data_IF_125383834259
#
_entry.id   IF_125383834259
#
_cell.length_a   1.000
_cell.length_b   1.000
_cell.length_c   1.000
_cell.angle_alpha   90.00
_cell.angle_beta   90.00
_cell.angle_gamma   90.00
#
_symmetry.space_group_name_H-M   'P 1'
#
loop_
_entity.id
_entity.type
_entity.pdbx_description
1 polymer ?
#
# COMPACT_ATOMS: atom_id res chain seq x y z
N UNK A 1 -12.81 13.70 8.27
CA UNK A 1 -14.08 12.53 7.98
C UNK A 1 -14.71 13.50 8.86
N UNK A 2 -14.69 13.61 10.18
CA UNK A 2 -15.65 14.53 10.52
C UNK A 2 -16.70 15.96 10.04
N UNK A 3 -15.45 16.87 9.09
CA UNK A 3 -15.99 17.41 8.23
C UNK A 3 -16.36 17.48 6.75
N UNK A 4 -16.73 16.13 6.78
CA UNK A 4 -16.94 15.83 5.32
C UNK A 4 -15.90 16.13 4.58
N UNK A 5 -14.89 15.89 4.20
CA UNK A 5 -13.35 16.45 3.34
C UNK A 5 -13.23 16.01 2.67
N UNK A 6 -13.13 14.40 3.03
CA UNK A 6 -12.98 13.46 2.06
C UNK A 6 -14.15 11.92 2.56
N UNK A 7 -13.95 11.45 1.04
CA UNK A 7 -14.60 9.99 1.02
C UNK A 7 -14.09 9.30 1.27
N UNK A 8 -12.33 8.68 0.45
CA UNK A 8 -11.94 7.95 0.27
C UNK A 8 -10.51 8.23 1.00
N UNK A 9 -10.45 7.63 2.02
CA UNK A 9 -9.07 7.37 2.75
C UNK A 9 -8.11 6.59 2.10
N UNK A 10 -6.84 6.85 2.16
CA UNK A 10 -5.60 6.18 1.09
C UNK A 10 -4.63 6.05 2.16
N UNK A 11 -4.58 5.38 3.22
CA UNK A 11 -3.75 4.94 4.31
C UNK A 11 -2.91 3.75 3.47
N UNK A 12 -1.26 4.50 3.97
CA UNK A 12 -0.07 3.46 3.29
C UNK A 12 -0.02 2.94 4.97
N UNK A 13 0.24 1.44 4.48
CA UNK A 13 0.37 -0.06 6.12
C UNK A 13 1.53 0.97 6.48
N UNK A 14 2.54 0.84 5.89
CA UNK A 14 4.31 0.99 6.11
C UNK A 14 4.33 2.35 6.79
N UNK A 15 3.41 3.33 6.33
CA UNK A 15 3.25 5.21 6.96
C UNK A 15 2.25 5.09 7.98
N UNK A 16 1.04 4.62 7.84
CA UNK A 16 -0.14 4.62 8.78
C UNK A 16 0.07 3.82 10.14
N UNK A 17 1.35 3.34 10.32
CA UNK A 17 1.13 2.39 11.71
C UNK A 17 1.20 0.67 11.98
N UNK A 18 1.16 0.26 10.49
CA UNK A 18 0.84 -0.89 9.92
C UNK A 18 -1.06 -1.39 10.13
N UNK A 19 -0.93 -2.82 10.17
CA UNK A 19 -2.38 -3.40 9.95
C UNK A 19 -3.27 -2.73 10.85
N UNK A 20 -2.99 -3.03 12.14
CA UNK A 20 -3.85 -2.34 13.39
C UNK A 20 -4.10 -0.82 13.39
N UNK A 21 -3.13 0.10 12.90
CA UNK A 21 -3.47 1.34 12.77
C UNK A 21 -4.41 1.68 12.01
N UNK A 22 -4.07 0.81 10.58
CA UNK A 22 -4.76 1.18 9.45
C UNK A 22 -5.79 0.66 9.71
N UNK A 23 -6.70 -0.61 10.29
CA UNK A 23 -8.09 -1.28 10.63
C UNK A 23 -8.88 -0.42 11.82
N UNK A 24 -7.66 0.58 12.60
CA UNK A 24 -8.73 1.70 13.15
C UNK A 24 -8.88 2.72 12.61
N UNK A 25 -8.22 3.18 11.55
CA UNK A 25 -8.68 4.23 10.58
C UNK A 25 -9.80 3.82 9.78
N UNK A 26 -9.81 2.75 9.27
CA UNK A 26 -11.07 1.69 8.59
C UNK A 26 -11.93 2.09 9.22
N UNK A 27 -12.17 1.40 10.43
CA UNK A 27 -13.56 1.56 11.09
C UNK A 27 -13.50 3.40 11.44
N UNK A 28 -12.89 4.25 11.66
CA UNK A 28 -13.51 5.48 11.64
C UNK A 28 -13.77 6.00 10.86
N UNK A 29 -13.19 5.66 9.38
CA UNK A 29 -14.08 6.08 8.43
C UNK A 29 -15.59 5.63 7.63
N UNK A 30 -15.63 4.00 8.38
CA UNK A 30 -16.46 3.28 8.12
C UNK A 30 -17.58 4.13 8.94
N UNK A 31 -17.80 4.67 9.82
CA UNK A 31 -18.51 5.61 10.66
C UNK A 31 -18.72 6.70 9.76
N UNK A 32 -18.47 7.22 9.05
CA UNK A 32 -19.22 8.45 7.71
C UNK A 32 -18.78 8.31 6.60
N UNK A 33 -19.44 6.97 6.57
CA UNK A 33 -19.69 5.97 4.84
C UNK A 33 -18.45 6.53 3.96
N UNK A 34 -16.80 6.86 4.61
CA UNK A 34 -15.71 6.83 3.93
C UNK A 34 -15.30 5.27 3.51
N UNK A 35 -14.78 5.21 2.78
CA UNK A 35 -13.96 3.64 2.01
C UNK A 35 -12.78 3.87 2.02
N UNK A 36 -11.70 2.80 1.96
CA UNK A 36 -10.50 2.74 2.16
C UNK A 36 -9.96 2.08 0.82
N UNK A 37 -9.00 2.94 0.04
CA UNK A 37 -8.01 2.70 -0.85
C UNK A 37 -6.47 2.59 -0.63
N UNK A 38 -5.96 1.62 -0.17
CA UNK A 38 -4.81 1.47 0.85
C UNK A 38 -3.70 1.59 -0.38
N UNK A 39 -2.87 2.70 0.06
CA UNK A 39 -2.43 3.42 -1.09
C UNK A 39 -0.81 2.42 -0.81
N UNK A 40 -0.32 2.47 -1.85
CA UNK A 40 0.81 1.18 -2.15
C UNK A 40 2.33 1.22 -3.39
N UNK A 41 3.11 2.11 -2.79
CA UNK A 41 4.11 2.32 -3.68
C UNK A 41 5.17 1.87 -3.19
N UNK A 42 5.03 0.92 -1.67
CA UNK A 42 6.35 0.27 -1.14
C UNK A 42 6.40 -0.71 -1.74
N UNK A 43 6.07 -1.81 -1.97
CA UNK A 43 6.26 -2.99 -2.98
C UNK A 43 5.46 -4.51 -2.29
N UNK A 44 5.43 -5.51 -2.40
CA UNK A 44 5.25 -6.39 -1.91
C UNK A 44 4.71 -6.75 -0.90
N UNK A 45 5.36 -7.09 0.16
CA UNK A 45 5.27 -6.73 1.99
C UNK A 45 3.74 -5.99 1.66
N UNK A 46 4.33 -5.09 1.65
CA UNK A 46 3.14 -3.82 1.85
C UNK A 46 1.71 -4.57 1.28
N UNK A 47 1.78 -5.04 0.25
CA UNK A 47 0.89 -5.30 -0.82
C UNK A 47 0.02 -6.56 0.05
N UNK A 48 0.68 -7.47 0.43
CA UNK A 48 0.07 -8.89 0.95
C UNK A 48 -0.27 -8.41 2.39
N UNK A 49 -0.31 -7.24 2.99
CA UNK A 49 -0.67 -6.59 4.63
C UNK A 49 -1.86 -5.97 3.67
N UNK A 50 -1.70 -5.35 3.15
CA UNK A 50 -3.11 -4.27 2.28
C UNK A 50 -3.86 -5.38 1.91
N UNK A 51 -4.32 -6.68 1.61
CA UNK A 51 -4.64 -7.69 1.00
C UNK A 51 -5.53 -7.98 1.89
N UNK A 52 -4.34 -8.69 3.19
CA UNK A 52 -4.94 -9.01 4.68
C UNK A 52 -6.35 -7.87 5.29
N UNK A 53 -5.89 -6.68 4.66
CA UNK A 53 -6.73 -5.65 5.50
C UNK A 53 -7.65 -5.44 4.30
N UNK A 54 -7.63 -5.40 3.59
CA UNK A 54 -9.19 -5.27 2.84
C UNK A 54 -10.44 -6.94 2.40
N UNK A 55 -9.51 -7.59 2.92
CA UNK A 55 -10.27 -8.78 3.38
C UNK A 55 -11.21 -8.88 4.56
N UNK A 56 -10.36 -7.55 5.17
CA UNK A 56 -11.16 -7.38 6.90
C UNK A 56 -11.72 -6.53 6.96
N UNK A 57 -12.12 -5.97 6.36
CA UNK A 57 -13.04 -4.77 6.76
C UNK A 57 -14.20 -4.73 5.54
N UNK A 58 -15.69 -4.10 5.77
CA UNK A 58 -16.39 -3.83 5.37
C UNK A 58 -16.33 -2.27 4.26
N UNK A 59 -15.44 -1.68 4.28
CA UNK A 59 -15.50 -0.72 3.37
C UNK A 59 -14.54 -0.21 2.14
N UNK A 60 -14.17 -1.39 2.10
CA UNK A 60 -12.21 -1.68 1.28
C UNK A 60 -13.23 -1.07 -0.20
N UNK A 61 -12.64 -0.35 -1.04
CA UNK A 61 -13.07 -0.08 -2.26
C UNK A 61 -11.99 -0.74 -3.22
N UNK A 62 -10.62 -0.56 -3.12
CA UNK A 62 -9.53 -0.77 -4.18
C UNK A 62 -8.41 -0.74 -3.57
N UNK A 63 -7.11 -1.76 -4.19
CA UNK A 63 -5.67 -1.94 -3.58
C UNK A 63 -4.91 -1.49 -4.75
N UNK A 64 -4.05 0.02 -4.51
CA UNK A 64 -3.16 -0.20 -5.47
C UNK A 64 -2.11 -0.92 -5.10
N UNK A 65 -1.36 -1.14 -6.60
CA UNK A 65 -0.26 -1.80 -6.41
C UNK A 65 1.15 -1.44 -7.74
N UNK A 66 2.20 -1.12 -7.30
CA UNK A 66 2.98 -1.12 -8.31
C UNK A 66 4.18 -2.20 -8.81
N UNK A 67 4.02 -3.37 -8.05
CA UNK A 67 4.57 -4.83 -8.07
C UNK A 67 4.13 -5.80 -7.65
N UNK A 68 3.32 -6.89 -8.30
CA UNK A 68 3.37 -8.12 -7.90
C UNK A 68 4.35 -8.79 -6.95
N UNK A 69 5.75 -8.41 -7.16
CA UNK A 69 6.55 -9.27 -6.31
C UNK A 69 7.51 -10.14 -6.90
N UNK A 70 7.37 -10.00 -8.62
CA UNK A 70 8.82 -10.28 -9.46
C UNK A 70 9.71 -9.61 -9.36
N UNK A 71 11.14 -10.42 -8.24
CA UNK A 71 12.31 -10.61 -8.33
C UNK A 71 12.48 -10.04 -6.46
N UNK A 72 11.39 -10.24 -6.08
CA UNK A 72 11.46 -10.25 -4.34
C UNK A 72 10.87 -11.13 -3.92
N UNK A 73 9.93 -11.83 -3.90
CA UNK A 73 9.25 -12.97 -3.67
C UNK A 73 9.65 -13.97 -4.43
N UNK A 74 9.68 -14.92 -3.41
CA UNK A 74 9.65 -16.96 -4.63
C UNK A 74 8.32 -16.85 -5.21
N UNK A 75 7.03 -16.78 -4.37
CA UNK A 75 5.87 -17.00 -5.25
C UNK A 75 5.18 -15.11 -5.56
N UNK A 76 5.48 -14.71 -6.31
CA UNK A 76 4.87 -13.23 -7.22
C UNK A 76 3.23 -13.27 -7.19
N UNK A 77 2.96 -12.55 -6.59
CA UNK A 77 1.02 -12.58 -6.53
C UNK A 77 0.31 -12.51 -8.31
N UNK A 78 -0.53 -12.74 -8.51
CA UNK A 78 -0.75 -12.72 -9.43
C UNK A 78 -2.18 -12.02 -10.31
N UNK A 79 -2.34 -11.19 -11.19
CA UNK A 79 -3.22 -10.47 -11.11
C UNK A 79 -4.47 -11.38 -12.19
N UNK A 80 -5.30 -11.65 -11.94
CA UNK A 80 -6.85 -12.03 -12.31
C UNK A 80 -7.44 -11.50 -13.61
N UNK A 81 -7.88 -12.27 -14.37
CA UNK A 81 -8.46 -11.57 -15.59
C UNK A 81 -9.59 -10.85 -15.48
N UNK A 82 -10.26 -10.69 -14.16
CA UNK A 82 -11.45 -9.78 -13.65
C UNK A 82 -10.66 -8.34 -13.14
N UNK A 83 -9.41 -8.27 -13.16
CA UNK A 83 -8.71 -6.97 -12.56
C UNK A 83 -8.47 -7.45 -11.16
N UNK A 84 -8.34 -8.27 -10.29
CA UNK A 84 -8.46 -9.23 -8.91
C UNK A 84 -6.90 -9.34 -8.69
N UNK A 85 -6.43 -9.50 -7.65
CA UNK A 85 -5.10 -10.09 -6.78
C UNK A 85 -6.32 -11.15 -5.83
N UNK A 86 -5.69 -12.04 -5.33
CA UNK A 86 -5.72 -12.88 -4.62
C UNK A 86 -5.65 -13.19 -3.31
N UNK A 87 -5.94 -13.31 -1.83
CA UNK A 87 -5.11 -13.20 -1.05
C UNK A 87 -4.65 -14.03 -0.17
N UNK A 88 -3.58 -14.04 -0.08
CA UNK A 88 -2.88 -15.19 0.69
C UNK A 88 -3.18 -16.04 1.77
N UNK A 89 -3.02 -17.25 1.96
CA UNK A 89 -3.71 -18.12 2.41
C UNK A 89 -3.10 -18.63 3.48
N UNK A 90 -1.86 -18.58 3.16
CA UNK A 90 -0.60 -19.24 3.81
C UNK A 90 -0.48 -18.29 4.90
N UNK A 91 0.37 -19.38 6.53
CA UNK A 91 0.20 -18.29 7.50
C UNK A 91 0.86 -17.40 7.35
N UNK A 92 0.82 -16.52 8.63
CA UNK A 92 1.39 -15.00 8.46
C UNK A 92 0.86 -14.26 7.32
N UNK A 93 1.33 -13.45 6.88
CA UNK A 93 1.28 -12.20 5.57
C UNK A 93 0.98 -13.67 4.60
N UNK A 94 1.28 -14.93 4.29
CA UNK A 94 1.49 -15.86 3.42
C UNK A 94 2.38 -15.58 1.96
N UNK A 95 3.17 -14.54 2.74
CA UNK A 95 4.45 -14.50 1.42
C UNK A 95 6.16 -14.99 2.06
N UNK A 96 7.03 -15.05 0.81
CA UNK A 96 8.10 -15.71 1.41
C UNK A 96 8.82 -14.95 0.40
N UNK A 97 9.85 -14.51 0.87
CA UNK A 97 11.29 -13.72 0.23
C UNK A 97 12.08 -14.30 0.04
N UNK A 98 12.95 -13.85 -1.70
CA UNK A 98 13.98 -14.87 -2.19
C UNK A 98 14.96 -13.97 -1.58
N UNK A 99 15.78 -14.38 -0.74
CA UNK A 99 16.79 -13.95 -0.55
C UNK A 99 17.89 -13.87 -1.52
N UNK A 100 18.29 -14.24 -2.14
CA UNK A 100 18.94 -14.77 -3.61
C UNK A 100 18.68 -13.46 -4.15
N UNK A 101 17.34 -13.35 -4.73
CA UNK A 101 17.20 -11.81 -5.57
C UNK A 101 17.29 -10.66 -5.27
N UNK A 102 17.14 -10.57 -3.42
CA UNK A 102 17.07 -9.73 -2.90
C UNK A 102 18.28 -8.97 -2.52
N UNK A 103 19.54 -9.69 -2.50
CA UNK A 103 20.96 -9.68 -2.61
C UNK A 103 21.91 -8.80 -3.05
N UNK A 104 21.31 -8.41 -4.67
CA UNK A 104 21.44 -7.03 -5.35
C UNK A 104 20.64 -5.97 -5.23
N UNK A 105 19.93 -6.03 -4.08
CA UNK A 105 18.67 -4.69 -4.06
C UNK A 105 18.85 -3.57 -2.84
N UNK A 106 19.68 -4.41 -1.99
CA UNK A 106 19.79 -3.69 -0.89
C UNK A 106 21.08 -2.26 -0.78
N UNK A 107 20.58 -1.73 -0.27
CA UNK A 107 21.80 -0.06 -0.06
C UNK A 107 21.48 0.46 -1.59
N UNK A 108 20.75 1.02 -1.78
CA UNK A 108 20.20 2.67 -3.05
C UNK A 108 20.26 3.66 -2.18
N UNK A 109 20.55 4.71 -3.05
CA UNK A 109 20.95 6.24 -3.04
C UNK A 109 20.05 6.69 -3.01
N UNK A 110 18.53 6.59 -3.07
CA UNK A 110 17.28 7.05 -4.69
C UNK A 110 16.61 8.10 -3.30
N UNK A 111 16.29 9.04 -3.84
CA UNK A 111 15.67 9.88 -3.16
C UNK A 111 14.56 10.66 -3.89
N UNK A 112 13.69 11.23 -3.57
CA UNK A 112 12.18 11.57 -3.97
C UNK A 112 12.94 13.16 -4.88
N UNK A 113 12.37 13.52 -6.04
CA UNK A 113 12.64 14.60 -6.93
C UNK A 113 12.60 15.22 -5.88
N UNK A 114 12.88 16.75 -5.83
CA UNK A 114 12.80 17.94 -5.49
C UNK A 114 12.41 19.34 -6.39
N UNK A 115 11.50 19.53 -6.81
CA UNK A 115 11.07 20.78 -7.66
C UNK A 115 11.13 22.36 -6.70
N UNK A 116 11.53 23.16 -7.58
CA UNK A 116 11.61 24.37 -7.19
C UNK A 116 11.03 25.51 -7.81
N UNK A 117 9.88 26.60 -8.01
CA UNK A 117 9.64 27.68 -8.89
C UNK A 117 10.40 28.27 -9.92
N UNK A 118 10.13 28.56 -10.86
CA UNK A 118 10.99 29.23 -11.63
C UNK A 118 11.31 30.51 -11.30
N UNK A 119 10.31 31.10 -10.44
CA UNK A 119 10.63 32.41 -10.63
C UNK A 119 10.76 32.94 -9.49
N UNK A 120 10.81 32.60 -8.57
CA UNK A 120 11.53 32.90 -6.64
C UNK A 120 12.16 31.82 -6.28
N UNK A 121 12.61 30.59 -6.67
CA UNK A 121 13.38 29.40 -6.16
C UNK A 121 12.74 28.84 -4.96
N UNK A 122 11.26 29.19 -4.65
CA UNK A 122 10.96 28.31 -3.38
C UNK A 122 10.67 26.83 -3.95
N UNK A 123 10.41 26.33 -2.70
CA UNK A 123 9.98 24.36 -2.36
C UNK A 123 8.52 24.04 -3.33
N UNK A 124 8.15 23.65 -4.14
CA UNK A 124 7.39 22.81 -4.15
C UNK A 124 7.28 21.81 -3.88
N UNK A 125 6.03 21.12 -3.42
CA UNK A 125 5.86 19.94 -3.33
C UNK A 125 4.99 19.19 -4.79
N UNK A 126 6.01 17.84 -4.21
CA UNK A 126 6.16 17.08 -5.40
C UNK A 126 5.36 16.10 -5.11
#
# INVERSE_FOLDING_TARGET
LEKGAASILQPDLCHAGGITEARIIAGMAEAYYAVIAPHNPMGPISLAAGLHLAASIPNFLVQEQVSLGEGYLKEPFKLQPDGTVMVPTKPGLGIELDEDKLADKIGHDWKNPETYDPRDGSVVDW
#
